data_IF_861745425193
#
_entry.id   IF_861745425193
#
_cell.length_a   1.000
_cell.length_b   1.000
_cell.length_c   1.000
_cell.angle_alpha   90.00
_cell.angle_beta   90.00
_cell.angle_gamma   90.00
#
_symmetry.space_group_name_H-M   'P 1'
#
loop_
_entity.id
_entity.type
_entity.pdbx_description
1 polymer ?
#
# COMPACT_ATOMS: atom_id res chain seq x y z
N UNK A 1 9.92 -5.60 10.23
CA UNK A 1 11.01 -6.23 10.19
C UNK A 1 11.54 -4.52 9.47
N UNK A 2 12.87 -4.70 10.33
CA UNK A 2 14.10 -3.58 9.62
C UNK A 2 14.79 -3.79 8.34
N UNK A 3 15.01 -5.28 7.84
CA UNK A 3 15.83 -5.30 7.27
C UNK A 3 14.92 -5.31 5.60
N UNK A 4 13.90 -5.22 6.08
CA UNK A 4 12.23 -5.46 4.39
C UNK A 4 12.29 -3.95 4.30
N UNK A 5 12.51 -3.17 5.76
CA UNK A 5 12.20 -1.57 5.86
C UNK A 5 13.33 -0.85 4.88
N UNK A 6 14.42 -1.67 5.00
CA UNK A 6 15.71 -1.20 4.41
C UNK A 6 15.96 -1.18 3.21
N UNK A 7 15.66 -2.66 2.49
CA UNK A 7 15.51 -2.51 1.05
C UNK A 7 14.16 -2.18 0.12
N UNK A 8 13.43 -1.60 0.95
CA UNK A 8 11.78 -0.80 0.60
C UNK A 8 12.90 1.47 0.48
N UNK A 9 13.20 1.29 1.44
CA UNK A 9 14.14 2.40 1.40
C UNK A 9 15.38 2.72 0.61
N UNK A 10 15.97 1.64 0.78
CA UNK A 10 17.26 1.74 -0.68
C UNK A 10 16.36 1.66 -2.33
N UNK A 11 15.59 1.20 -2.12
CA UNK A 11 14.61 1.44 -3.17
C UNK A 11 14.22 2.30 -4.03
N UNK A 12 13.87 3.19 -3.21
CA UNK A 12 13.26 4.85 -3.20
C UNK A 12 14.37 5.28 -3.53
N UNK A 13 15.14 5.49 -2.37
CA UNK A 13 16.60 6.35 -2.91
C UNK A 13 17.09 6.04 -4.47
N UNK A 14 16.68 5.25 -5.26
CA UNK A 14 18.02 4.78 -5.89
C UNK A 14 16.63 5.25 -7.51
N UNK A 15 15.28 5.28 -6.69
CA UNK A 15 14.42 5.72 -7.74
C UNK A 15 14.30 6.97 -7.84
N UNK A 16 15.12 8.22 -7.15
CA UNK A 16 15.01 9.39 -6.70
C UNK A 16 13.81 10.05 -5.94
N UNK A 17 13.21 8.78 -5.14
CA UNK A 17 12.38 9.37 -4.10
C UNK A 17 12.53 9.91 -3.31
N UNK A 18 12.09 11.08 -2.97
CA UNK A 18 11.78 11.03 -1.17
C UNK A 18 10.98 10.28 -0.46
N UNK A 19 11.74 9.32 0.76
CA UNK A 19 10.39 8.85 1.26
C UNK A 19 11.16 8.73 2.96
N UNK A 20 10.14 8.58 4.10
CA UNK A 20 10.39 8.49 5.74
C UNK A 20 9.88 7.04 5.85
N UNK A 21 10.84 6.02 6.14
CA UNK A 21 10.04 4.74 6.60
C UNK A 21 10.20 4.65 8.42
N UNK A 22 9.26 3.87 8.85
CA UNK A 22 8.69 3.53 9.76
C UNK A 22 8.59 2.90 10.16
N UNK A 23 9.19 1.57 11.71
CA UNK A 23 8.83 0.51 12.22
C UNK A 23 7.94 0.70 13.02
N UNK A 24 7.03 -0.08 13.12
CA UNK A 24 5.89 -0.09 13.85
C UNK A 24 5.09 -1.69 14.32
N UNK A 25 5.12 -1.74 15.26
CA UNK A 25 4.35 -3.26 15.54
C UNK A 25 2.53 -3.10 14.55
N UNK A 26 1.93 -4.05 13.79
CA UNK A 26 1.31 -4.03 13.16
C UNK A 26 -0.17 -3.08 13.77
N UNK A 27 -0.15 -4.00 15.21
CA UNK A 27 -1.43 -3.20 16.08
C UNK A 27 -1.47 -1.82 16.43
N UNK A 28 -0.20 -1.00 16.32
CA UNK A 28 0.12 -0.02 16.26
C UNK A 28 -0.19 1.42 15.31
N UNK A 29 -0.37 0.30 14.44
CA UNK A 29 -0.32 1.54 13.01
C UNK A 29 -1.62 2.30 13.05
N UNK A 30 -2.79 2.08 13.51
CA UNK A 30 -3.98 2.70 13.23
C UNK A 30 -4.02 4.23 14.49
N UNK A 31 -3.24 3.91 15.33
CA UNK A 31 -3.00 4.90 16.48
C UNK A 31 -2.44 5.71 16.02
N UNK A 32 -1.17 5.67 15.24
CA UNK A 32 0.04 6.47 15.05
C UNK A 32 -0.17 7.32 13.76
N UNK A 33 -1.15 6.16 12.25
CA UNK A 33 -0.97 6.84 11.33
C UNK A 33 -1.07 8.16 10.92
N UNK A 34 -2.37 9.02 11.67
CA UNK A 34 -3.21 10.15 11.40
C UNK A 34 -2.11 11.05 11.93
N UNK A 35 -1.10 10.94 13.24
CA UNK A 35 -0.05 11.47 13.42
C UNK A 35 1.26 11.92 12.25
N UNK A 36 1.35 10.78 11.66
CA UNK A 36 2.33 10.98 10.77
C UNK A 36 2.01 11.05 9.30
N UNK A 37 0.79 11.05 9.03
CA UNK A 37 0.75 11.47 8.06
C UNK A 37 0.61 12.99 7.86
N UNK A 38 0.40 13.85 9.20
CA UNK A 38 0.27 15.25 9.85
C UNK A 38 1.77 15.91 10.00
N UNK A 39 2.41 14.71 10.27
CA UNK A 39 4.27 14.65 10.23
C UNK A 39 4.66 15.19 8.93
N UNK A 40 4.23 14.37 8.42
CA UNK A 40 5.70 13.79 6.61
C UNK A 40 4.63 14.51 5.44
N UNK A 41 3.15 14.71 5.60
CA UNK A 41 2.62 15.29 4.92
C UNK A 41 2.54 14.37 2.99
N UNK A 42 2.45 13.30 3.45
CA UNK A 42 2.86 12.39 2.25
C UNK A 42 1.77 12.51 1.10
N UNK A 43 2.29 12.09 0.21
CA UNK A 43 1.31 11.83 -1.09
C UNK A 43 1.00 10.68 -1.54
N UNK A 44 1.68 9.44 -0.91
CA UNK A 44 1.79 7.94 -0.79
C UNK A 44 1.84 7.91 0.96
N UNK A 45 0.94 6.86 1.11
CA UNK A 45 1.31 6.01 2.57
C UNK A 45 1.54 4.39 1.81
N UNK A 46 2.69 3.99 2.64
CA UNK A 46 2.71 2.16 2.31
C UNK A 46 2.38 1.54 3.33
N UNK A 47 1.26 1.25 4.40
CA UNK A 47 1.38 0.54 5.00
C UNK A 47 1.46 -1.63 5.17
N UNK A 48 2.33 -1.69 5.50
CA UNK A 48 2.69 -3.19 5.08
C UNK A 48 3.48 -3.97 6.26
N UNK A 49 3.55 -5.30 6.33
CA UNK A 49 3.95 -5.79 7.41
C UNK A 49 3.94 -7.54 7.43
N UNK A 50 3.63 -8.17 8.26
CA UNK A 50 3.74 -9.43 8.18
C UNK A 50 1.93 -10.06 8.14
N UNK A 51 1.23 -11.03 7.26
CA UNK A 51 -0.02 -11.37 7.58
C UNK A 51 0.25 -12.89 7.04
N UNK A 52 -0.90 -13.39 7.35
CA UNK A 52 -1.24 -14.62 7.29
C UNK A 52 -2.69 -15.32 7.09
N UNK A 53 -3.22 -16.11 5.67
CA UNK A 53 -4.38 -16.78 5.91
C UNK A 53 -4.98 -18.08 6.67
N UNK A 54 -5.53 -18.05 7.65
CA UNK A 54 -5.51 -19.27 8.06
C UNK A 54 -6.35 -20.69 6.91
N UNK A 55 -6.01 -20.79 6.49
CA UNK A 55 -7.21 -21.93 4.91
C UNK A 55 -7.85 -22.60 5.60
N UNK A 56 -7.47 -23.59 6.77
CA UNK A 56 -8.38 -24.33 7.03
C UNK A 56 -9.48 -24.00 7.68
N UNK A 57 -10.03 -22.76 7.78
CA UNK A 57 -11.09 -21.89 8.42
C UNK A 57 -11.77 -22.30 7.56
N UNK A 58 -11.69 -21.81 5.90
CA UNK A 58 -12.20 -21.78 4.41
C UNK A 58 -13.55 -21.44 4.28
N UNK A 59 -13.29 -19.50 5.35
CA UNK A 59 -13.87 -18.54 5.36
C UNK A 59 -13.02 -17.42 4.56
N UNK A 60 -12.97 -16.78 3.57
CA UNK A 60 -12.42 -16.15 3.34
C UNK A 60 -12.71 -14.26 3.28
N UNK A 61 -13.84 -14.37 4.15
CA UNK A 61 -14.45 -13.34 4.10
C UNK A 61 -14.16 -12.95 5.34
N UNK A 62 -14.42 -13.87 6.67
CA UNK A 62 -13.99 -13.67 7.76
C UNK A 62 -12.22 -12.78 8.28
N UNK A 63 -12.27 -11.64 8.33
CA UNK A 63 -11.24 -11.24 9.17
C UNK A 63 -10.44 -12.40 10.33
N UNK A 64 -11.15 -12.80 11.64
CA UNK A 64 -10.72 -13.50 12.17
C UNK A 64 -9.37 -14.48 11.67
N UNK A 65 -9.90 -15.12 10.47
CA UNK A 65 -8.86 -16.32 9.34
C UNK A 65 -7.51 -15.50 9.12
N UNK A 66 -7.52 -14.18 9.60
CA UNK A 66 -5.99 -13.33 9.03
C UNK A 66 -5.03 -12.83 10.30
N UNK A 67 -4.21 -13.06 10.16
CA UNK A 67 -3.19 -12.42 11.39
C UNK A 67 -3.25 -11.03 11.89
N UNK A 68 -2.85 -10.00 10.52
CA UNK A 68 -3.23 -8.92 10.49
C UNK A 68 -3.88 -8.13 9.63
N UNK A 69 -4.65 -8.86 8.88
CA UNK A 69 -5.34 -7.80 8.22
C UNK A 69 -6.40 -6.95 8.67
N UNK A 70 -7.06 -7.05 9.81
CA UNK A 70 -7.73 -6.08 10.27
C UNK A 70 -7.03 -5.41 11.44
N UNK A 71 -5.73 -5.58 11.15
CA UNK A 71 -5.18 -4.23 12.00
C UNK A 71 -4.39 -3.25 10.61
N UNK A 72 -4.52 -3.96 9.34
CA UNK A 72 -3.76 -2.89 8.03
C UNK A 72 -5.49 -2.20 7.74
N UNK A 73 -6.44 -3.10 8.10
CA UNK A 73 -7.59 -2.08 7.34
C UNK A 73 -8.08 -1.24 8.71
N UNK A 74 -8.06 -1.24 9.88
CA UNK A 74 -8.41 -0.26 10.93
C UNK A 74 -7.16 0.95 10.68
N UNK A 75 -6.13 0.81 10.07
CA UNK A 75 -5.40 1.58 9.72
C UNK A 75 -5.53 2.62 8.12
N UNK A 76 -6.04 1.82 7.70
CA UNK A 76 -6.68 2.45 6.50
C UNK A 76 -7.77 3.26 6.54
N UNK A 77 -8.73 2.98 7.56
CA UNK A 77 -10.09 3.84 7.58
C UNK A 77 -9.69 5.02 8.66
N UNK A 78 -8.10 4.73 9.90
CA UNK A 78 -8.17 5.95 10.33
C UNK A 78 -7.52 7.23 8.80
N UNK A 79 -6.55 6.89 8.15
CA UNK A 79 -6.16 7.35 7.17
C UNK A 79 -7.09 7.78 6.79
N UNK A 80 -7.85 7.74 5.47
CA UNK A 80 -9.03 7.62 4.51
C UNK A 80 -9.93 8.75 5.61
N UNK A 81 -10.49 8.45 7.04
CA UNK A 81 -11.16 9.85 7.34
C UNK A 81 -10.16 11.00 7.68
N UNK A 82 -8.90 11.16 7.78
CA UNK A 82 -8.24 12.13 7.53
C UNK A 82 -8.36 12.32 6.59
N UNK A 83 -8.40 12.14 4.90
CA UNK A 83 -8.14 12.45 3.90
C UNK A 83 -9.15 11.44 2.88
N UNK A 84 -9.95 12.10 2.67
CA UNK A 84 -10.98 11.04 2.05
C UNK A 84 -10.64 11.33 0.58
N UNK A 85 -10.19 12.11 0.40
CA UNK A 85 -9.69 11.93 -1.77
C UNK A 85 -8.78 11.07 -1.60
N UNK A 86 -8.95 9.85 -2.36
CA UNK A 86 -8.23 8.78 -2.81
C UNK A 86 -6.98 9.39 -3.89
N UNK A 87 -6.96 10.75 -4.59
CA UNK A 87 -6.52 11.30 -5.29
C UNK A 87 -5.18 12.37 -4.13
N UNK A 88 -5.49 12.85 -3.34
CA UNK A 88 -4.89 13.44 -2.33
C UNK A 88 -4.21 12.82 -1.41
N UNK A 89 -4.31 11.37 -1.04
CA UNK A 89 -3.64 10.81 -0.67
C UNK A 89 -3.86 9.08 -1.06
N UNK A 90 -2.55 8.80 -1.58
CA UNK A 90 -2.92 7.57 -1.85
C UNK A 90 -2.26 6.32 -1.19
N UNK A 91 -2.92 5.64 -1.06
CA UNK A 91 -2.88 4.43 -0.19
C UNK A 91 -2.84 2.80 -0.66
N UNK A 92 -1.69 2.42 -0.55
CA UNK A 92 -1.24 1.08 -0.53
C UNK A 92 -0.86 0.17 0.65
N UNK A 93 -1.44 -0.76 0.70
CA UNK A 93 -1.37 -1.53 2.07
C UNK A 93 -1.78 -3.26 1.46
N UNK A 94 -1.55 -3.66 2.85
CA UNK A 94 -1.50 -5.28 3.21
C UNK A 94 -0.01 -6.48 3.16
N UNK A 95 -0.09 -7.31 3.06
CA UNK A 95 1.47 -7.89 2.81
C UNK A 95 0.75 -9.39 2.58
N UNK A 96 1.85 -10.77 2.52
CA UNK A 96 1.14 -12.14 2.19
C UNK A 96 -0.05 -12.35 2.89
N UNK A 97 -0.44 -12.86 1.86
CA UNK A 97 -2.11 -13.78 1.74
C UNK A 97 -3.18 -12.75 2.65
N UNK A 98 -3.09 -11.66 2.82
CA UNK A 98 -4.33 -10.50 3.40
C UNK A 98 -5.27 -10.67 2.72
N UNK A 99 -6.25 -9.83 3.25
CA UNK A 99 -7.50 -9.78 2.86
C UNK A 99 -7.73 -8.75 1.73
N UNK A 100 -7.71 -8.98 0.56
CA UNK A 100 -7.27 -7.41 -0.54
C UNK A 100 -8.24 -7.41 -0.54
N UNK A 101 -9.98 -7.53 -0.62
CA UNK A 101 -11.16 -7.03 -0.97
C UNK A 101 -11.23 -6.15 0.09
N UNK A 102 -11.45 -6.45 1.44
CA UNK A 102 -11.36 -5.36 2.60
C UNK A 102 -10.15 -4.31 2.74
N UNK A 103 -9.32 -4.54 2.40
CA UNK A 103 -8.10 -3.40 2.34
C UNK A 103 -9.03 -2.66 1.00
N UNK A 104 -9.14 -2.91 0.36
CA UNK A 104 -9.66 -1.85 -1.00
C UNK A 104 -10.66 -1.15 -0.45
N UNK A 105 -12.03 -2.03 0.10
CA UNK A 105 -13.52 -1.26 0.60
C UNK A 105 -12.93 -0.43 1.74
N UNK A 106 -12.19 -0.80 2.72
CA UNK A 106 -11.27 0.55 3.85
C UNK A 106 -10.77 1.88 2.72
N UNK A 107 -10.57 1.87 1.91
CA UNK A 107 -9.98 3.11 1.49
C UNK A 107 -8.77 2.86 0.64
N UNK A 108 -7.74 1.86 0.41
CA UNK A 108 -7.12 1.28 -0.50
C UNK A 108 -6.87 1.87 -1.35
N UNK A 109 -5.93 2.59 -2.62
CA UNK A 109 -5.92 2.24 -3.85
C UNK A 109 -5.09 1.20 -4.34
N UNK A 110 -4.50 0.46 -3.98
CA UNK A 110 -3.98 -0.62 -4.27
C UNK A 110 -3.52 -1.55 -3.00
N UNK A 111 -3.95 -2.88 -2.73
CA UNK A 111 -3.72 -3.84 -2.06
C UNK A 111 -2.91 -5.59 -2.44
N UNK A 112 -2.70 -5.79 -1.20
CA UNK A 112 -1.53 -7.16 -1.55
C UNK A 112 -2.88 -8.18 -1.62
N UNK A 113 -2.49 -9.26 -2.74
CA UNK A 113 -2.68 -10.71 -2.46
C UNK A 113 -4.18 -11.00 -2.70
N UNK A 114 -4.75 -10.79 -3.63
CA UNK A 114 -6.07 -10.81 -4.48
C UNK A 114 -6.11 -12.54 -4.40
N UNK A 115 -5.35 -13.20 -4.56
CA UNK A 115 -5.26 -14.54 -4.88
C UNK A 115 -4.95 -15.56 -3.18
N UNK A 116 -4.67 -14.70 -1.91
CA UNK A 116 -4.15 -15.24 -0.91
C UNK A 116 -2.95 -15.72 -1.12
N UNK A 117 -2.00 -15.04 -1.68
CA UNK A 117 -0.47 -15.59 -1.99
C UNK A 117 0.67 -14.95 -1.43
N UNK A 118 1.61 -15.21 -0.95
CA UNK A 118 2.81 -15.16 -0.46
C UNK A 118 3.36 -13.63 -1.92
N UNK A 119 3.31 -12.46 -1.38
CA UNK A 119 3.65 -11.17 -2.32
C UNK A 119 5.88 -11.36 -2.30
N UNK A 120 5.87 -10.81 -3.08
CA UNK A 120 7.50 -10.41 -3.26
C UNK A 120 7.64 -9.27 -2.51
N UNK A 121 8.54 -9.12 -1.29
CA UNK A 121 8.98 -8.13 -0.57
C UNK A 121 9.00 -6.41 -1.09
N UNK A 122 9.36 -6.14 -2.02
CA UNK A 122 9.63 -5.19 -2.79
C UNK A 122 8.60 -4.93 -3.72
N UNK A 123 7.30 -5.50 -3.87
CA UNK A 123 5.89 -5.33 -4.91
C UNK A 123 5.27 -4.14 -4.38
N UNK A 124 5.18 -3.68 -3.28
CA UNK A 124 4.09 -2.26 -2.76
C UNK A 124 5.15 -1.36 -3.04
N UNK A 125 6.73 -1.46 -2.95
CA UNK A 125 7.56 -0.25 -3.35
C UNK A 125 7.58 -0.14 -5.02
N UNK A 126 7.16 -1.35 -5.45
CA UNK A 126 7.43 -0.93 -7.27
C UNK A 126 6.01 -0.12 -7.34
N UNK A 127 4.83 -0.47 -6.92
CA UNK A 127 3.61 0.43 -7.28
C UNK A 127 3.57 2.05 -6.84
N UNK A 128 4.46 1.70 -5.47
CA UNK A 128 4.30 3.34 -5.09
C UNK A 128 5.39 4.30 -5.78
N UNK A 129 6.80 3.36 -6.40
CA UNK A 129 7.43 4.39 -6.78
C UNK A 129 7.20 4.79 -8.59
N UNK A 130 5.74 3.66 -9.03
CA UNK A 130 5.37 3.68 -10.44
C UNK A 130 4.10 4.74 -10.09
N UNK A 131 3.66 5.10 -9.02
CA UNK A 131 2.49 6.00 -8.33
C UNK A 131 3.46 7.57 -8.53
N UNK A 132 4.42 7.83 -7.53
CA UNK A 132 5.26 8.75 -7.49
C UNK A 132 6.13 9.18 -8.80
N UNK A 133 6.10 8.01 -9.50
CA UNK A 133 6.60 9.16 -10.93
C UNK A 133 5.65 9.08 -12.08
N UNK A 134 4.56 9.14 -11.93
CA UNK A 134 3.66 9.13 -12.95
C UNK A 134 2.85 10.40 -12.73
N UNK A 135 2.61 11.04 -14.27
CA UNK A 135 2.18 12.40 -13.96
C UNK A 135 0.66 12.73 -12.92
N UNK A 136 0.71 13.70 -12.58
CA UNK A 136 -0.45 13.90 -11.60
C UNK A 136 -1.86 13.75 -12.28
N UNK A 137 -2.18 14.37 -13.65
CA UNK A 137 -3.32 14.44 -14.30
C UNK A 137 -3.34 13.70 -15.22
N UNK A 138 -3.19 12.45 -15.19
CA UNK A 138 -3.07 11.31 -15.82
C UNK A 138 -3.46 10.46 -15.18
N UNK A 139 -4.42 9.00 -15.40
CA UNK A 139 -4.38 7.42 -14.99
C UNK A 139 -3.26 6.90 -15.26
N UNK A 140 -2.94 6.37 -14.10
CA UNK A 140 -2.07 5.43 -14.50
C UNK A 140 -2.74 3.92 -15.14
N UNK A 141 -1.21 3.55 -16.04
CA UNK A 141 -1.98 2.24 -16.56
C UNK A 141 -2.06 1.10 -15.69
N UNK A 142 -2.97 1.04 -14.94
CA UNK A 142 -2.81 0.11 -13.88
C UNK A 142 -2.24 -1.47 -14.66
N UNK A 143 -2.62 -2.01 -15.72
CA UNK A 143 -2.43 -3.28 -16.03
C UNK A 143 -0.91 -3.56 -15.85
N UNK A 144 -0.18 -2.21 -16.95
CA UNK A 144 1.57 -2.21 -17.34
C UNK A 144 1.90 -2.11 -15.84
N UNK A 145 1.25 -1.70 -15.37
CA UNK A 145 1.89 -1.24 -13.46
C UNK A 145 2.01 -2.65 -12.71
N UNK A 146 0.78 -3.12 -12.87
CA UNK A 146 1.10 -4.51 -11.72
C UNK A 146 1.94 -5.43 -12.59
N UNK A 147 2.09 -5.57 -13.91
CA UNK A 147 3.03 -6.30 -14.59
C UNK A 147 4.35 -6.19 -14.25
N UNK A 148 5.11 -5.17 -13.48
CA UNK A 148 6.26 -4.54 -13.11
C UNK A 148 6.59 -5.70 -11.59
N UNK A 149 5.34 -5.90 -10.87
CA UNK A 149 5.55 -6.77 -10.13
C UNK A 149 5.68 -8.23 -9.86
N UNK A 150 5.86 -9.05 -9.29
CA UNK A 150 6.79 -10.62 -9.22
C UNK A 150 5.63 -11.45 -9.56
N UNK A 151 4.18 -11.51 -9.15
CA UNK A 151 3.03 -11.98 -9.11
C UNK A 151 1.82 -11.01 -10.37
N UNK A 152 2.36 -10.07 -10.88
CA UNK A 152 1.16 -9.71 -11.07
C UNK A 152 -0.20 -9.45 -10.63
N UNK A 153 -1.13 -9.45 -11.25
CA UNK A 153 -2.44 -9.55 -10.52
C UNK A 153 -2.90 -10.17 -9.67
N UNK A 154 -1.82 -11.59 -9.75
CA UNK A 154 -2.54 -12.68 -8.75
C UNK A 154 -1.92 -11.94 -6.82
N UNK A 155 -0.72 -11.35 -7.28
CA UNK A 155 -0.58 -10.65 -5.68
C UNK A 155 -0.36 -9.15 -5.54
N UNK A 156 -1.09 -8.29 -6.63
CA UNK A 156 -1.60 -7.27 -6.07
C UNK A 156 -2.64 -7.11 -7.35
N UNK A 157 -3.39 -5.72 -6.67
CA UNK A 157 -4.40 -5.19 -7.36
C UNK A 157 -4.81 -3.63 -7.08
N UNK A 158 -5.90 -3.17 -7.80
CA UNK A 158 -6.46 -2.06 -6.92
C UNK A 158 -7.32 -1.16 -8.32
N UNK A 159 -7.51 0.21 -7.70
CA UNK A 159 -8.68 0.82 -8.46
C UNK A 159 -7.78 1.51 -9.22
N UNK A 160 -8.49 2.33 -10.19
CA UNK A 160 -7.79 3.31 -11.44
C UNK A 160 -7.54 4.75 -10.46
N UNK A 161 -6.40 5.13 -10.36
CA UNK A 161 -5.56 6.04 -9.57
C UNK A 161 -4.87 6.75 -10.61
N UNK A 162 -4.86 8.31 -10.57
CA UNK A 162 -3.74 8.95 -10.66
C UNK A 162 -2.48 9.07 -10.51
N UNK A 163 -1.34 9.43 -11.30
CA UNK A 163 -0.20 9.92 -10.64
C UNK A 163 -0.39 10.92 -9.51
N UNK A 164 0.75 10.80 -8.85
CA UNK A 164 1.39 12.43 -7.59
C UNK A 164 2.53 12.94 -7.95
N UNK A 165 3.00 12.47 -9.68
CA UNK A 165 4.42 13.41 -9.94
C UNK A 165 3.68 15.30 -10.89
N UNK A 166 4.03 15.81 -10.19
CA UNK A 166 3.79 17.61 -10.71
C UNK A 166 4.54 17.33 -12.20
N UNK A 167 3.75 17.53 -13.25
CA UNK A 167 4.30 17.77 -14.77
C UNK A 167 3.97 19.11 -15.29
N UNK A 168 5.49 19.89 -15.74
CA UNK A 168 5.43 21.08 -16.10
C UNK A 168 6.12 22.22 -16.49
N UNK A 169 6.30 23.30 -16.47
CA UNK A 169 7.31 24.48 -17.10
C UNK A 169 7.60 24.72 -15.27
N UNK A 170 9.11 24.41 -15.71
CA UNK A 170 9.84 25.11 -13.99
C UNK A 170 9.51 26.36 -14.13
N UNK A 171 9.24 26.84 -12.97
CA UNK A 171 8.88 28.27 -12.73
C UNK A 171 10.37 28.68 -11.90
#
# INVERSE_FOLDING_TARGET
DNDYLNRCMKFYKNMGIKANGITLPEKSVSSKIVNLIKEYRPDIVVVTGHDAYFSKKHDENDLNNYENSSNFISAIKEARKYEKSQDKLIIIAGACQSNYEKLIQAGANFASSPKRINIHALDPAIIASSVALSDKNQSIDLINMIKKTKYGSDGIGGIITNGTMYVGYPR
#
